data_IF_695803739463
#
_entry.id   IF_695803739463
#
_cell.length_a   1.000
_cell.length_b   1.000
_cell.length_c   1.000
_cell.angle_alpha   90.00
_cell.angle_beta   90.00
_cell.angle_gamma   90.00
#
_symmetry.space_group_name_H-M   'P 1'
#
loop_
_entity.id
_entity.type
_entity.pdbx_description
1 polymer ?
#
# COMPACT_ATOMS: atom_id res chain seq x y z
N UNK A 1 11.81 13.50 4.60
CA UNK A 1 12.80 12.36 4.60
C UNK A 1 12.04 11.50 4.69
N UNK A 2 11.33 10.52 3.97
CA UNK A 2 11.01 9.77 3.52
C UNK A 2 9.58 9.54 2.90
N UNK A 3 9.28 9.05 1.65
CA UNK A 3 8.01 8.48 0.69
C UNK A 3 9.20 8.35 -0.55
N UNK A 4 10.25 7.59 -0.70
CA UNK A 4 10.38 7.62 -1.94
C UNK A 4 10.68 5.92 -1.89
N UNK A 5 9.94 5.29 -1.69
CA UNK A 5 9.57 3.60 -1.92
C UNK A 5 9.60 3.72 -3.32
N UNK A 6 10.17 3.01 -4.04
CA UNK A 6 9.88 2.38 -5.55
C UNK A 6 8.36 1.59 -5.93
N UNK A 7 8.62 1.30 -5.08
CA UNK A 7 7.42 0.54 -4.68
C UNK A 7 6.35 0.18 -3.60
N UNK A 8 4.91 0.06 -3.45
CA UNK A 8 3.95 -0.08 -2.95
C UNK A 8 4.53 -0.48 -1.85
N UNK A 9 5.20 -1.60 -1.88
CA UNK A 9 5.84 -2.28 -0.77
C UNK A 9 6.90 -1.39 0.10
N UNK A 10 7.55 -1.12 -0.31
CA UNK A 10 8.76 -0.32 0.09
C UNK A 10 8.22 1.13 0.72
N UNK A 11 6.87 1.62 0.36
CA UNK A 11 6.19 3.20 0.89
C UNK A 11 5.71 2.70 1.98
N UNK A 12 5.12 1.51 2.24
CA UNK A 12 4.27 1.11 3.11
C UNK A 12 4.75 0.13 4.38
N UNK A 13 5.78 -0.40 4.30
CA UNK A 13 6.20 -1.58 5.11
C UNK A 13 7.96 -1.49 5.28
N UNK A 14 8.31 -2.17 6.14
CA UNK A 14 9.51 -1.95 6.59
C UNK A 14 10.82 -2.22 5.86
N UNK A 15 11.54 -1.86 5.68
CA UNK A 15 13.09 -2.65 4.74
C UNK A 15 12.90 -4.33 5.24
N UNK A 16 13.48 -5.14 4.00
CA UNK A 16 13.44 -6.56 4.65
C UNK A 16 14.15 -6.85 5.54
N UNK A 17 15.22 -5.97 5.16
CA UNK A 17 16.91 -6.49 6.32
C UNK A 17 16.34 -5.57 7.36
N UNK A 18 15.67 -4.99 7.97
CA UNK A 18 15.10 -4.51 9.01
C UNK A 18 14.30 -5.28 10.01
N UNK A 19 13.37 -5.76 8.94
CA UNK A 19 12.51 -6.96 9.59
C UNK A 19 13.26 -8.03 10.03
N UNK A 20 14.17 -8.61 9.53
CA UNK A 20 15.19 -9.54 9.97
C UNK A 20 15.60 -8.75 11.39
N UNK A 21 16.82 -7.56 11.63
CA UNK A 21 16.88 -7.20 12.78
C UNK A 21 16.11 -6.61 14.51
N UNK A 22 14.28 -6.84 13.12
CA UNK A 22 13.69 -6.05 14.49
C UNK A 22 13.04 -7.69 15.31
N UNK A 23 12.81 -8.88 14.49
CA UNK A 23 12.71 -10.20 14.47
C UNK A 23 13.15 -11.33 16.00
N UNK A 24 14.16 -10.41 16.62
CA UNK A 24 14.41 -11.32 17.97
C UNK A 24 14.22 -10.31 18.90
N UNK A 25 14.02 -8.98 19.04
CA UNK A 25 12.76 -8.40 19.60
C UNK A 25 11.51 -8.57 19.62
N UNK A 26 10.97 -8.87 18.71
CA UNK A 26 9.49 -9.51 19.20
C UNK A 26 9.30 -10.47 19.38
N UNK A 27 10.15 -11.64 19.49
CA UNK A 27 10.18 -12.78 20.19
C UNK A 27 10.04 -12.90 21.30
N UNK A 28 10.73 -11.73 22.00
CA UNK A 28 10.89 -11.60 23.55
C UNK A 28 9.01 -10.92 24.17
N UNK A 29 8.36 -11.21 23.10
CA UNK A 29 6.32 -10.38 23.59
C UNK A 29 6.18 -11.85 24.08
N UNK A 30 5.31 -11.69 25.38
CA UNK A 30 4.58 -13.32 25.36
C UNK A 30 3.55 -13.66 24.65
N UNK A 31 3.57 -14.38 24.38
CA UNK A 31 2.28 -15.05 23.58
C UNK A 31 0.85 -15.12 24.76
N UNK A 32 0.26 -14.15 24.58
CA UNK A 32 -0.82 -14.60 25.50
C UNK A 32 -1.88 -15.26 24.71
N UNK A 33 -1.82 -15.91 24.18
CA UNK A 33 -2.85 -16.83 23.16
C UNK A 33 -2.13 -18.33 23.29
N UNK A 34 -1.05 -18.41 24.06
CA UNK A 34 -0.76 -19.85 24.36
C UNK A 34 -1.61 -20.78 25.02
N UNK A 35 -2.66 -20.67 25.54
CA UNK A 35 -3.57 -21.36 26.24
C UNK A 35 -4.68 -21.50 24.89
N UNK A 36 -4.64 -21.39 24.15
CA UNK A 36 -5.79 -21.59 23.32
C UNK A 36 -5.19 -22.92 22.32
N UNK A 37 -6.45 -23.82 22.19
CA UNK A 37 -5.84 -24.69 21.00
C UNK A 37 -5.44 -24.39 19.90
N UNK A 38 -4.82 -24.84 19.38
CA UNK A 38 -4.88 -24.22 17.56
C UNK A 38 -5.96 -25.03 17.03
N UNK A 39 -6.43 -24.18 15.98
CA UNK A 39 -6.96 -24.27 14.65
C UNK A 39 -6.98 -24.43 13.61
N UNK A 40 -7.13 -25.02 12.68
CA UNK A 40 -6.65 -25.24 11.28
C UNK A 40 -7.20 -23.71 10.37
N UNK A 41 -6.48 -23.35 10.04
CA UNK A 41 -6.90 -21.70 9.72
C UNK A 41 -7.93 -22.32 8.14
N UNK A 42 -8.44 -21.75 8.55
CA UNK A 42 -9.77 -21.52 7.61
C UNK A 42 -9.87 -20.17 6.26
N UNK A 43 -8.75 -20.52 5.37
CA UNK A 43 -8.43 -19.28 4.44
C UNK A 43 -10.17 -19.09 3.61
N UNK A 44 -10.09 -17.70 3.60
CA UNK A 44 -11.37 -16.94 2.42
C UNK A 44 -10.65 -17.72 1.09
N UNK A 45 -11.96 -17.91 0.29
CA UNK A 45 -11.69 -18.88 -0.77
C UNK A 45 -10.94 -18.21 -2.43
N UNK A 46 -10.66 -16.56 -2.46
CA UNK A 46 -9.40 -15.92 -2.87
C UNK A 46 -8.16 -16.18 -2.62
N UNK A 47 -7.72 -15.96 -1.47
CA UNK A 47 -7.24 -16.28 -0.42
C UNK A 47 -6.01 -17.66 -1.01
N UNK A 48 -6.96 -18.20 -0.73
CA UNK A 48 -6.60 -19.70 -0.78
C UNK A 48 -6.26 -19.95 -2.48
N UNK A 49 -7.39 -19.75 -3.78
CA UNK A 49 -6.89 -19.63 -5.05
C UNK A 49 -5.82 -18.24 -5.67
N UNK A 50 -5.27 -17.55 -4.16
CA UNK A 50 -4.23 -16.84 -4.49
C UNK A 50 -4.84 -15.36 -5.87
N UNK A 51 -6.21 -15.28 -5.65
CA UNK A 51 -6.87 -13.98 -6.33
C UNK A 51 -6.76 -13.06 -5.66
N UNK A 52 -7.16 -12.07 -6.29
CA UNK A 52 -6.92 -11.01 -5.99
C UNK A 52 -8.26 -10.47 -5.34
N UNK A 53 -7.73 -9.44 -4.29
CA UNK A 53 -8.94 -9.71 -3.21
C UNK A 53 -10.31 -8.92 -3.22
N UNK A 54 -11.73 -9.34 -3.57
CA UNK A 54 -13.03 -8.62 -4.40
C UNK A 54 -12.86 -6.85 -4.28
N UNK A 55 -12.28 -6.15 -3.38
CA UNK A 55 -12.35 -4.82 -3.33
C UNK A 55 -11.16 -4.14 -3.81
N UNK A 56 -9.99 -4.81 -4.42
CA UNK A 56 -8.92 -4.59 -5.28
C UNK A 56 -9.90 -3.41 -6.10
N UNK A 57 -9.65 -2.13 -6.68
CA UNK A 57 -9.50 -1.35 -7.68
C UNK A 57 -8.83 -2.02 -8.73
N UNK A 58 -9.40 -2.27 -9.94
CA UNK A 58 -8.51 -3.00 -11.01
C UNK A 58 -7.20 -1.46 -11.41
N UNK A 59 -6.09 -1.17 -11.52
CA UNK A 59 -5.38 -0.27 -11.14
C UNK A 59 -5.66 -0.33 -13.10
N UNK A 60 -6.04 0.95 -13.25
CA UNK A 60 -6.52 1.15 -15.10
C UNK A 60 -4.83 1.51 -15.23
N UNK A 61 -4.66 0.12 -16.17
CA UNK A 61 -3.83 0.21 -17.49
C UNK A 61 -4.28 1.47 -18.12
N UNK A 62 -3.23 1.92 -18.02
CA UNK A 62 -2.84 3.51 -18.62
C UNK A 62 -2.83 3.32 -20.23
N UNK A 63 -3.56 2.69 -20.98
CA UNK A 63 -3.95 1.96 -22.32
C UNK A 63 -4.59 3.59 -22.49
N UNK A 64 -3.05 4.56 -23.35
CA UNK A 64 -3.43 5.96 -23.32
C UNK A 64 -2.06 6.76 -22.58
N UNK A 65 -0.60 6.39 -23.23
CA UNK A 65 0.39 7.28 -23.19
C UNK A 65 -0.39 9.09 -23.61
N UNK A 66 -0.73 10.15 -23.00
CA UNK A 66 -0.81 11.48 -22.83
C UNK A 66 -1.10 12.19 -21.88
N UNK A 67 -0.61 13.33 -21.65
CA UNK A 67 -0.36 14.11 -20.53
C UNK A 67 -1.46 14.75 -20.36
N UNK A 68 -2.55 14.44 -19.30
CA UNK A 68 -3.70 14.48 -18.92
C UNK A 68 -3.92 16.43 -19.10
N UNK A 69 -4.32 17.14 -19.76
CA UNK A 69 -4.44 18.37 -19.78
C UNK A 69 -4.65 18.59 -18.55
N UNK A 70 -3.62 19.32 -17.42
CA UNK A 70 -4.12 19.71 -16.49
C UNK A 70 -4.82 21.29 -16.95
N UNK A 71 -6.68 21.10 -16.69
CA UNK A 71 -7.11 22.45 -17.33
C UNK A 71 -6.84 23.50 -15.94
N UNK A 72 -5.88 24.29 -16.27
CA UNK A 72 -5.90 25.75 -15.89
C UNK A 72 -7.52 26.52 -15.62
N UNK A 73 -8.24 26.70 -14.46
CA UNK A 73 -8.89 27.39 -15.12
C UNK A 73 -8.21 28.97 -14.78
N UNK A 74 -9.26 29.51 -15.67
CA UNK A 74 -9.01 30.80 -16.35
C UNK A 74 -9.83 31.41 -14.95
N UNK A 75 -8.77 32.44 -14.15
CA UNK A 75 -9.00 33.59 -12.92
C UNK A 75 -9.72 34.86 -13.93
N UNK A 76 -10.66 35.02 -14.07
CA UNK A 76 -11.35 36.43 -14.90
C UNK A 76 -11.16 37.66 -13.94
N UNK A 77 -9.88 38.37 -14.42
CA UNK A 77 -9.68 39.65 -13.53
C UNK A 77 -8.08 39.94 -13.36
N UNK A 78 -7.44 40.35 -13.93
CA UNK A 78 -6.35 40.96 -14.30
C UNK A 78 -6.14 42.51 -14.75
N UNK A 79 -6.19 43.49 -14.45
CA UNK A 79 -6.89 44.50 -15.17
C UNK A 79 -4.84 45.03 -15.64
N UNK A 80 -4.70 45.57 -16.48
CA UNK A 80 -3.61 45.83 -17.61
C UNK A 80 -2.81 47.13 -16.83
N UNK A 81 -1.74 47.01 -16.52
CA UNK A 81 -1.05 47.83 -15.70
C UNK A 81 0.04 48.44 -16.79
N UNK A 82 -0.36 50.17 -17.14
CA UNK A 82 0.59 50.67 -18.00
C UNK A 82 2.00 50.61 -18.02
#
# INVERSE_FOLDING_TARGET
>A
MGHSGATQTEEIYCDAIALADMLPSIMKIPIVTTHLQPQPIRLLPWVEAKLPPPFSRKRKEADGAGPGRRRTRKIKGEPDRC
#
